data_IF_721029432978
#
_entry.id   IF_721029432978
#
_cell.length_a   1.000
_cell.length_b   1.000
_cell.length_c   1.000
_cell.angle_alpha   90.00
_cell.angle_beta   90.00
_cell.angle_gamma   90.00
#
_symmetry.space_group_name_H-M   'P 1'
#
loop_
_entity.id
_entity.type
_entity.pdbx_description
1 polymer ?
#
# COMPACT_ATOMS: atom_id res chain seq x y z
N UNK A 1 -11.29 -12.94 30.71
CA UNK A 1 -10.84 -13.44 29.48
C UNK A 1 -11.25 -12.34 28.53
N UNK A 2 -10.80 -11.56 27.95
CA UNK A 2 -10.95 -10.40 26.98
C UNK A 2 -10.46 -10.85 25.67
N UNK A 3 -11.27 -11.83 24.84
CA UNK A 3 -10.59 -12.01 23.36
C UNK A 3 -10.48 -10.81 23.15
N UNK A 4 -9.47 -10.06 22.56
CA UNK A 4 -9.36 -8.92 21.92
C UNK A 4 -9.32 -9.36 20.26
N UNK A 5 -10.92 -8.93 19.77
CA UNK A 5 -10.51 -9.17 18.18
C UNK A 5 -9.80 -8.06 17.45
N UNK A 6 -8.83 -8.13 16.36
CA UNK A 6 -8.29 -7.07 15.61
C UNK A 6 -9.04 -6.76 14.47
N UNK A 7 -9.31 -5.54 15.31
CA UNK A 7 -10.29 -4.61 13.81
C UNK A 7 -9.30 -3.79 12.97
N UNK A 8 -9.12 -4.63 11.77
CA UNK A 8 -8.81 -3.63 10.57
C UNK A 8 -9.59 -2.71 9.30
N UNK A 9 -9.20 -2.07 8.98
CA UNK A 9 -9.78 -1.26 7.96
C UNK A 9 -8.86 -1.75 6.41
N UNK A 10 -9.73 -2.29 5.63
CA UNK A 10 -8.84 -2.13 4.43
C UNK A 10 -9.74 -1.30 3.30
N UNK A 11 -8.70 -0.71 2.09
CA UNK A 11 -8.75 -0.14 1.00
C UNK A 11 -8.25 -0.27 -0.22
N UNK A 12 -9.18 -0.51 -1.38
CA UNK A 12 -8.41 -0.87 -2.08
C UNK A 12 -8.48 -0.05 -3.67
N UNK A 13 -7.41 -0.61 -4.34
CA UNK A 13 -6.76 0.74 -5.23
C UNK A 13 -6.84 0.09 -6.88
N UNK A 14 -6.99 0.29 -7.59
CA UNK A 14 -6.66 -0.61 -8.80
C UNK A 14 -5.44 0.02 -9.68
N UNK A 15 -4.96 1.07 -9.19
CA UNK A 15 -3.20 1.89 -10.06
C UNK A 15 -3.00 2.32 -8.79
N UNK A 16 -1.38 2.80 -8.90
CA UNK A 16 -1.16 3.51 -8.39
C UNK A 16 -0.87 5.25 -8.12
N UNK A 17 -1.53 5.58 -9.03
CA UNK A 17 -2.32 7.03 -8.89
C UNK A 17 -3.35 6.99 -7.98
N UNK A 18 -4.17 6.42 -8.28
CA UNK A 18 -5.76 6.58 -6.97
C UNK A 18 -4.79 6.48 -5.43
N UNK A 19 -4.13 5.77 -5.47
CA UNK A 19 -3.38 5.38 -3.97
C UNK A 19 -2.59 6.76 -3.45
N UNK A 20 -1.79 7.45 -4.73
CA UNK A 20 -0.86 8.47 -4.22
C UNK A 20 -2.01 9.50 -4.01
N UNK A 21 -3.09 9.63 -4.70
CA UNK A 21 -4.24 11.02 -4.81
C UNK A 21 -5.06 10.94 -3.04
N UNK A 22 -4.80 9.35 -2.94
CA UNK A 22 -5.63 9.02 -1.42
C UNK A 22 -4.74 9.51 -0.29
N UNK A 23 -5.02 9.57 1.26
CA UNK A 23 -4.32 10.42 1.97
C UNK A 23 -3.66 8.88 2.75
N UNK A 24 -3.01 8.37 1.88
CA UNK A 24 -1.94 7.17 1.96
C UNK A 24 -0.75 7.05 3.21
N UNK A 25 -0.59 8.42 4.04
CA UNK A 25 -0.26 8.17 5.39
C UNK A 25 -1.15 7.70 6.57
N UNK A 26 -2.27 7.32 6.02
CA UNK A 26 -3.33 6.67 7.14
C UNK A 26 -2.89 5.48 7.44
N UNK A 27 -2.28 4.60 6.29
CA UNK A 27 -1.90 3.31 6.32
C UNK A 27 -0.88 2.78 7.38
N UNK A 28 -1.29 1.56 7.91
CA UNK A 28 0.36 1.30 8.50
C UNK A 28 0.76 0.11 7.61
N UNK A 29 0.38 -0.50 6.74
CA UNK A 29 0.91 -1.49 5.83
C UNK A 29 0.19 -1.20 4.26
N UNK A 30 0.73 -1.49 3.59
CA UNK A 30 0.38 -1.47 1.94
C UNK A 30 0.89 -2.19 1.36
N UNK A 31 0.17 -2.99 0.62
CA UNK A 31 0.35 -4.39 -0.40
C UNK A 31 0.16 -3.64 -1.52
N UNK A 32 1.22 -4.08 -2.75
CA UNK A 32 1.81 -3.28 -3.78
C UNK A 32 1.84 -4.36 -4.90
N UNK A 33 1.61 -4.31 -5.60
CA UNK A 33 1.89 -5.08 -6.96
C UNK A 33 3.04 -4.07 -7.82
N UNK A 34 4.02 -4.77 -7.95
CA UNK A 34 5.64 -4.39 -8.46
C UNK A 34 4.40 -3.88 -9.95
N UNK A 35 3.64 -4.72 -11.06
CA UNK A 35 3.93 -4.34 -12.20
C UNK A 35 1.96 -4.27 -12.26
N UNK A 36 1.61 -2.69 -12.26
CA UNK A 36 0.35 -2.35 -12.57
C UNK A 36 0.12 -1.40 -13.71
N UNK A 37 -0.77 -1.21 -13.99
CA UNK A 37 -1.09 -0.36 -15.47
C UNK A 37 -1.30 1.00 -14.70
N UNK A 38 -0.40 2.37 -15.03
CA UNK A 38 -0.26 3.58 -15.57
C UNK A 38 1.64 3.26 -14.71
N UNK A 39 1.53 4.01 -13.43
CA UNK A 39 3.03 3.84 -12.62
C UNK A 39 3.08 2.82 -12.56
N UNK A 40 4.17 2.04 -12.03
CA UNK A 40 4.65 0.90 -11.49
C UNK A 40 4.57 1.12 -9.76
N UNK A 41 4.21 -0.13 -9.26
CA UNK A 41 4.78 0.04 -7.88
C UNK A 41 6.03 0.21 -7.28
N UNK A 42 6.61 -0.37 -7.90
CA UNK A 42 8.26 0.67 -7.68
C UNK A 42 7.90 1.93 -7.51
N UNK A 43 7.48 2.85 -8.66
CA UNK A 43 7.26 4.28 -8.77
C UNK A 43 6.24 4.24 -7.60
N UNK A 44 5.33 3.74 -7.53
CA UNK A 44 4.35 3.94 -6.15
C UNK A 44 4.88 4.33 -5.15
N UNK A 45 5.93 3.36 -4.58
CA UNK A 45 6.29 2.99 -3.27
C UNK A 45 7.29 4.23 -3.39
N UNK A 46 8.24 5.00 -4.29
CA UNK A 46 9.00 5.51 -4.27
C UNK A 46 8.34 7.37 -3.54
N UNK A 47 7.52 7.73 -3.96
CA UNK A 47 6.61 8.50 -4.41
C UNK A 47 6.03 8.53 -2.77
N UNK A 48 5.64 7.21 -2.14
CA UNK A 48 5.22 7.09 -0.81
C UNK A 48 6.06 7.35 0.19
N UNK A 49 7.38 6.88 0.01
CA UNK A 49 8.54 7.18 0.65
C UNK A 49 9.02 8.46 0.91
N UNK A 50 8.94 9.18 -0.21
CA UNK A 50 8.94 10.93 0.02
C UNK A 50 8.43 11.38 1.40
N UNK A 51 7.31 11.16 1.37
CA UNK A 51 6.29 11.85 2.81
C UNK A 51 6.06 10.60 4.12
N UNK A 52 6.47 9.27 3.57
CA UNK A 52 6.26 8.29 4.97
C UNK A 52 7.23 6.95 5.16
N UNK A 53 7.99 7.48 5.57
CA UNK A 53 9.00 6.50 5.71
C UNK A 53 8.57 4.88 6.98
N UNK A 54 7.80 5.23 7.14
CA UNK A 54 7.08 4.67 8.83
C UNK A 54 6.55 2.94 7.91
N UNK A 55 5.51 3.59 7.37
CA UNK A 55 4.73 2.26 6.40
C UNK A 55 5.11 1.46 6.01
N UNK A 56 4.50 0.07 6.39
CA UNK A 56 5.20 -0.93 5.56
C UNK A 56 4.64 -1.56 4.53
N UNK A 57 5.10 -1.25 3.58
CA UNK A 57 5.16 -1.77 1.80
C UNK A 57 5.80 -3.15 1.63
N UNK A 58 4.70 -3.95 1.26
CA UNK A 58 5.23 -5.71 0.81
C UNK A 58 4.56 -5.66 -0.38
N UNK A 59 5.53 -6.09 -1.18
CA UNK A 59 5.72 -5.70 -2.94
C UNK A 59 4.94 -7.71 -3.20
N UNK A 60 3.89 -7.21 -3.68
CA UNK A 60 3.36 -8.64 -4.57
C UNK A 60 3.50 -8.72 -5.78
N UNK A 61 4.30 -9.66 -6.01
CA UNK A 61 5.49 -9.78 -7.43
C UNK A 61 4.49 -11.73 -7.52
N UNK A 62 4.87 -11.99 -8.69
CA UNK A 62 4.34 -13.01 -9.24
C UNK A 62 5.30 -14.62 -8.42
N UNK A 63 4.66 -15.45 -7.99
CA UNK A 63 4.87 -16.51 -7.92
C UNK A 63 4.73 -17.19 -9.26
N UNK A 64 5.36 -18.41 -10.15
CA UNK A 64 5.39 -18.96 -10.93
C UNK A 64 4.20 -19.68 -11.21
#
# INVERSE_FOLDING_TARGET
>A
MHIIRESYRIDKFTCGEDLLNSSHSKYNVIFLDIKMQGISGIHTAKEIRETNEEVKIIFLGFQL
#
